data_IF_877764606528
#
_entry.id   IF_877764606528
#
_cell.length_a   1.000
_cell.length_b   1.000
_cell.length_c   1.000
_cell.angle_alpha   90.00
_cell.angle_beta   90.00
_cell.angle_gamma   90.00
#
_symmetry.space_group_name_H-M   'P 1'
#
loop_
_entity.id
_entity.type
_entity.pdbx_description
1 polymer ?
#
# COMPACT_ATOMS: atom_id res chain seq x y z
N UNK A 1 -2.37 24.93 -15.30
CA UNK A 1 -2.03 25.02 -14.84
C UNK A 1 -0.90 23.88 -15.21
N UNK A 2 -1.21 23.62 -15.06
CA UNK A 2 -0.28 22.68 -15.36
C UNK A 2 -0.54 21.60 -14.53
N UNK A 3 -1.10 20.68 -14.57
CA UNK A 3 -0.89 19.12 -13.92
C UNK A 3 0.14 18.48 -13.33
N UNK A 4 0.69 18.37 -14.74
CA UNK A 4 1.54 17.39 -15.14
C UNK A 4 2.87 18.16 -14.74
N UNK A 5 3.06 19.14 -14.12
CA UNK A 5 4.33 19.23 -13.47
C UNK A 5 4.25 19.17 -11.64
N UNK A 6 3.04 18.72 -11.03
CA UNK A 6 3.12 18.49 -9.93
C UNK A 6 2.41 16.38 -9.58
N UNK A 7 3.50 16.17 -10.50
CA UNK A 7 3.42 14.84 -10.35
C UNK A 7 4.05 14.12 -9.28
N UNK A 8 5.56 13.91 -9.41
CA UNK A 8 5.99 14.22 -8.42
C UNK A 8 7.21 15.51 -7.72
N UNK A 9 6.65 16.18 -6.72
CA UNK A 9 7.36 17.58 -6.86
C UNK A 9 8.76 17.15 -6.43
N UNK A 10 8.83 16.28 -5.53
CA UNK A 10 10.14 15.79 -4.68
C UNK A 10 10.38 14.57 -5.75
N UNK A 11 12.49 14.73 -6.27
CA UNK A 11 12.50 13.69 -6.78
C UNK A 11 13.08 12.82 -6.17
N UNK A 12 12.95 11.34 -6.82
CA UNK A 12 12.77 10.33 -5.67
C UNK A 12 14.26 10.00 -4.48
N UNK A 13 15.30 10.33 -5.37
CA UNK A 13 16.39 10.07 -4.28
C UNK A 13 16.17 11.47 -3.11
N UNK A 14 15.36 12.42 -3.14
CA UNK A 14 15.35 13.15 -2.44
C UNK A 14 14.37 12.41 -1.30
N UNK A 15 13.47 12.09 -1.68
CA UNK A 15 11.85 11.76 -0.84
C UNK A 15 12.29 10.40 -0.04
N UNK A 16 13.31 9.28 -0.98
CA UNK A 16 13.82 8.16 0.07
C UNK A 16 14.72 8.80 1.14
N UNK A 17 15.63 10.16 1.16
CA UNK A 17 15.98 10.29 2.09
C UNK A 17 15.29 11.43 3.31
N UNK A 18 13.65 11.36 3.40
CA UNK A 18 13.35 12.30 4.18
C UNK A 18 12.82 11.01 5.48
N UNK A 19 12.56 11.93 6.42
CA UNK A 19 11.93 11.11 7.38
C UNK A 19 10.42 10.57 7.24
N UNK A 20 10.23 9.38 7.89
CA UNK A 20 8.59 9.17 8.08
C UNK A 20 7.54 10.14 7.59
N UNK A 21 7.73 11.41 7.98
CA UNK A 21 6.75 12.50 8.94
C UNK A 21 6.72 13.11 7.25
N UNK A 22 7.85 13.15 7.11
CA UNK A 22 8.15 13.75 5.72
C UNK A 22 7.42 13.25 4.02
N UNK A 23 7.88 11.90 4.60
CA UNK A 23 7.50 10.87 3.20
C UNK A 23 5.92 10.78 3.57
N UNK A 24 5.58 11.16 4.21
CA UNK A 24 3.74 11.23 4.04
C UNK A 24 3.20 12.42 3.83
N UNK A 25 3.94 13.71 4.67
CA UNK A 25 3.35 14.58 3.64
C UNK A 25 3.62 14.59 2.18
N UNK A 26 4.63 13.95 1.52
CA UNK A 26 4.98 14.18 -0.34
C UNK A 26 3.80 13.23 -0.48
N UNK A 27 3.53 11.98 -0.12
CA UNK A 27 2.58 11.20 -0.45
C UNK A 27 1.08 11.74 -0.52
N UNK A 28 0.66 12.70 0.65
CA UNK A 28 -0.60 13.69 1.02
C UNK A 28 -0.54 14.15 -0.38
N UNK A 29 0.13 15.02 0.04
CA UNK A 29 -0.05 16.10 -1.29
C UNK A 29 -0.70 15.69 -2.85
N UNK A 30 1.16 14.41 -2.73
CA UNK A 30 0.84 13.69 -4.57
C UNK A 30 -0.49 13.20 -4.84
N UNK A 31 -1.20 12.87 -3.75
CA UNK A 31 -2.60 11.84 -4.01
C UNK A 31 -3.34 13.30 -4.30
N UNK A 32 -3.44 13.65 -3.32
CA UNK A 32 -4.46 15.04 -3.46
C UNK A 32 -4.28 16.06 -4.95
N UNK A 33 -3.16 16.43 -5.03
CA UNK A 33 -2.36 17.30 -5.97
C UNK A 33 -3.43 16.81 -7.51
N UNK A 34 -3.18 14.79 -7.65
CA UNK A 34 -3.63 13.95 -8.67
C UNK A 34 -5.03 13.72 -8.95
N UNK A 35 -5.60 14.07 -7.38
CA UNK A 35 -6.91 14.12 -7.87
C UNK A 35 -7.04 12.39 -7.78
N UNK A 36 -6.28 11.58 -6.87
CA UNK A 36 -6.33 9.89 -6.83
C UNK A 36 -7.35 9.55 -6.00
N UNK A 37 -8.42 9.57 -6.02
CA UNK A 37 -9.57 8.96 -5.60
C UNK A 37 -10.27 7.79 -5.76
N UNK A 38 -9.67 7.22 -6.37
CA UNK A 38 -10.19 5.92 -6.07
C UNK A 38 -9.09 5.04 -7.25
N UNK A 39 -9.11 4.10 -6.31
CA UNK A 39 -8.14 2.91 -6.48
C UNK A 39 -9.04 2.19 -7.99
N UNK A 40 -9.92 2.58 -7.92
CA UNK A 40 -10.87 1.93 -9.66
C UNK A 40 -10.11 2.44 -10.35
N UNK A 41 -9.75 3.27 -10.79
CA UNK A 41 -8.73 3.98 -11.82
C UNK A 41 -7.29 3.42 -11.75
N UNK A 42 -6.82 2.31 -12.23
CA UNK A 42 -5.84 2.11 -12.26
C UNK A 42 -5.45 1.98 -13.23
N UNK A 43 -4.09 2.48 -12.80
CA UNK A 43 -2.62 2.43 -14.67
C UNK A 43 -2.63 1.62 -15.19
N UNK A 44 -3.21 0.03 -14.58
CA UNK A 44 -2.53 -0.91 -15.55
C UNK A 44 -2.61 -1.68 -14.59
N UNK A 45 -1.83 -2.92 -15.13
CA UNK A 45 -1.35 -4.18 -14.13
C UNK A 45 0.12 -4.12 -14.31
N UNK A 46 0.79 -3.98 -12.66
CA UNK A 46 2.26 -3.94 -12.52
C UNK A 46 2.99 -5.39 -13.07
N UNK A 47 3.87 -5.47 -13.58
CA UNK A 47 4.87 -6.61 -14.20
C UNK A 47 5.11 -7.19 -12.88
N UNK A 48 5.02 -8.76 -13.29
CA UNK A 48 5.94 -9.61 -12.01
C UNK A 48 7.11 -9.42 -11.49
N UNK A 49 7.52 -8.76 -11.95
CA UNK A 49 9.21 -8.43 -11.36
C UNK A 49 9.15 -7.22 -10.45
N UNK A 50 8.05 -6.57 -10.63
CA UNK A 50 7.74 -5.36 -9.59
C UNK A 50 7.21 -5.69 -8.52
N UNK A 51 6.12 -6.44 -9.04
CA UNK A 51 5.29 -7.36 -8.13
C UNK A 51 6.35 -8.25 -6.75
N UNK A 52 7.27 -8.91 -7.43
CA UNK A 52 8.20 -9.55 -6.74
C UNK A 52 9.23 -8.82 -5.63
N UNK A 53 9.23 -7.57 -6.48
CA UNK A 53 10.29 -6.30 -5.59
C UNK A 53 9.72 -6.24 -3.82
N UNK A 54 7.94 -6.05 -4.70
CA UNK A 54 7.07 -5.77 -3.17
C UNK A 54 7.21 -6.82 -2.09
N UNK A 55 6.92 -8.02 -2.82
CA UNK A 55 6.80 -9.16 -1.84
C UNK A 55 8.04 -9.07 -1.25
N UNK A 56 9.01 -8.83 -1.60
CA UNK A 56 10.34 -8.73 -1.03
C UNK A 56 10.56 -8.29 0.37
N UNK A 57 10.23 -6.92 -0.33
CA UNK A 57 10.00 -6.07 0.58
C UNK A 57 9.26 -6.38 1.80
N UNK A 58 7.95 -6.55 1.61
CA UNK A 58 6.97 -6.84 2.88
C UNK A 58 7.45 -8.27 3.56
N UNK A 59 8.12 -9.34 2.93
CA UNK A 59 8.61 -10.14 3.71
C UNK A 59 9.67 -9.57 4.63
N UNK A 60 10.31 -8.90 4.55
CA UNK A 60 11.58 -8.27 4.88
C UNK A 60 11.14 -7.46 5.53
N UNK A 61 10.22 -6.25 5.73
CA UNK A 61 9.77 -5.10 6.87
C UNK A 61 8.36 -5.87 7.83
N UNK A 62 8.07 -6.96 7.35
CA UNK A 62 6.62 -7.29 7.76
C UNK A 62 6.34 -8.57 8.10
N UNK A 63 7.15 -9.33 8.32
CA UNK A 63 7.54 -11.03 8.82
C UNK A 63 6.05 -11.43 9.06
N UNK A 64 5.87 -10.96 10.30
CA UNK A 64 4.77 -11.35 11.27
C UNK A 64 3.31 -11.54 10.00
N UNK A 65 3.43 -10.81 8.97
CA UNK A 65 2.09 -10.93 7.73
C UNK A 65 2.29 -12.26 7.61
N UNK A 66 3.25 -13.12 7.10
CA UNK A 66 3.50 -14.05 6.44
C UNK A 66 3.38 -15.36 7.49
N UNK A 67 3.25 -15.17 8.88
CA UNK A 67 3.18 -16.02 9.32
C UNK A 67 1.79 -17.16 9.23
N UNK A 68 1.69 -18.16 9.36
CA UNK A 68 0.50 -19.09 9.06
C UNK A 68 -0.12 -18.90 10.67
N UNK A 69 0.21 -18.88 11.64
CA UNK A 69 -0.35 -18.67 12.85
C UNK A 69 -1.65 -17.46 12.77
N UNK A 70 -2.63 -17.95 13.65
CA UNK A 70 -3.81 -17.10 13.34
C UNK A 70 -3.69 -15.97 14.67
N UNK A 71 -3.09 -15.00 14.72
CA UNK A 71 -3.09 -13.95 15.72
C UNK A 71 -3.53 -13.36 15.38
N UNK A 72 -4.47 -11.81 16.51
CA UNK A 72 -4.85 -10.51 15.61
C UNK A 72 -3.76 -9.82 15.07
N UNK A 73 -2.56 -9.87 15.59
CA UNK A 73 -1.32 -9.24 15.19
C UNK A 73 -1.14 -9.48 13.37
N UNK A 74 -1.06 -10.93 13.51
CA UNK A 74 -0.30 -11.38 12.17
C UNK A 74 -1.33 -11.19 10.90
N UNK A 75 -2.57 -11.11 11.39
CA UNK A 75 -3.98 -10.88 10.60
C UNK A 75 -4.17 -9.65 10.53
N UNK A 76 -3.67 -8.84 11.44
CA UNK A 76 -4.18 -7.26 11.63
C UNK A 76 -2.90 -6.77 10.24
N UNK A 77 -1.59 -7.57 10.10
CA UNK A 77 -0.43 -6.51 9.55
C UNK A 77 -1.15 -7.27 8.25
N UNK A 78 -1.38 -8.34 7.46
CA UNK A 78 -2.19 -8.85 6.39
C UNK A 78 -3.12 -7.76 5.85
N UNK A 79 -4.10 -7.82 6.67
CA UNK A 79 -5.26 -7.00 6.43
C UNK A 79 -5.07 -5.46 5.96
N UNK A 80 -3.57 -5.22 6.89
CA UNK A 80 -3.38 -3.65 6.43
C UNK A 80 -2.98 -3.53 4.74
N UNK A 81 -2.27 -4.63 4.98
CA UNK A 81 -1.17 -4.51 3.55
C UNK A 81 -2.17 -5.35 2.43
N UNK A 82 -3.15 -6.01 2.73
CA UNK A 82 -4.10 -5.84 1.35
C UNK A 82 -4.74 -4.61 1.07
N UNK A 83 -5.28 -4.02 2.03
CA UNK A 83 -5.96 -2.74 1.65
C UNK A 83 -5.39 -1.34 1.01
N UNK A 84 -4.13 -2.15 1.74
CA UNK A 84 -3.12 -0.04 0.96
C UNK A 84 -2.49 -1.02 -0.38
N UNK A 85 -2.05 -1.88 -0.70
CA UNK A 85 -2.20 -2.40 -1.68
C UNK A 85 -3.40 -2.42 -2.79
N UNK A 86 -4.36 -2.04 -2.33
CA UNK A 86 -5.58 -1.91 -3.07
C UNK A 86 -5.39 -0.45 -3.51
N UNK A 87 -5.06 0.46 -2.53
CA UNK A 87 -4.98 1.68 -2.59
C UNK A 87 -3.73 2.42 -3.71
N UNK A 88 -3.27 1.34 -4.15
CA UNK A 88 -2.32 1.89 -4.55
C UNK A 88 -1.97 1.73 -6.18
N UNK A 89 -1.79 3.08 -7.04
CA UNK A 89 -2.39 2.99 -8.07
C UNK A 89 -2.36 2.28 -9.32
N UNK A 90 -1.29 1.66 -9.24
CA UNK A 90 -0.91 0.40 -10.32
C UNK A 90 -1.45 -1.00 -9.82
N UNK A 91 -2.65 -1.52 -10.37
CA UNK A 91 -3.12 -2.80 -10.04
C UNK A 91 -2.08 -4.27 -9.65
N UNK A 92 -2.87 -4.15 -8.35
CA UNK A 92 -2.11 -5.89 -8.00
C UNK A 92 -3.33 -6.69 -8.09
N UNK A 93 -3.68 -7.72 -8.63
CA UNK A 93 -5.12 -8.43 -8.47
C UNK A 93 -5.14 -9.32 -7.03
N UNK A 94 -6.04 -9.41 -6.68
CA UNK A 94 -6.36 -9.60 -5.36
C UNK A 94 -5.97 -11.49 -5.71
N UNK A 95 -6.21 -11.97 -6.68
CA UNK A 95 -5.65 -13.53 -7.00
C UNK A 95 -3.84 -13.60 -6.25
N UNK A 96 -3.23 -12.31 -7.12
CA UNK A 96 -1.98 -12.05 -6.65
C UNK A 96 -1.52 -11.80 -5.19
N UNK A 97 -2.31 -11.33 -5.31
CA UNK A 97 -2.00 -10.99 -3.53
C UNK A 97 -2.52 -11.95 -2.67
N UNK A 98 -3.05 -12.79 -3.04
CA UNK A 98 -3.81 -13.53 -1.97
C UNK A 98 -2.28 -15.49 -2.15
N UNK A 99 -1.71 -15.20 -3.50
CA UNK A 99 -0.48 -15.97 -3.63
C UNK A 99 0.53 -15.49 -2.70
N UNK A 100 0.74 -14.26 -2.14
CA UNK A 100 1.75 -13.60 -1.66
C UNK A 100 1.69 -14.18 -0.20
N UNK A 101 0.26 -14.26 0.53
CA UNK A 101 -0.29 -14.57 1.59
C UNK A 101 -1.19 -16.05 1.46
N UNK A 102 -0.93 -16.74 0.95
CA UNK A 102 -1.11 -18.41 0.63
C UNK A 102 -3.04 -18.07 0.72
N UNK A 103 -3.47 -17.58 0.68
CA UNK A 103 -4.59 -16.83 0.73
C UNK A 103 -5.81 -16.70 -0.34
N UNK A 104 -6.89 -17.17 -0.73
CA UNK A 104 -7.60 -16.96 -2.08
C UNK A 104 -8.19 -15.23 -2.12
N UNK A 105 -8.62 -15.65 -3.39
CA UNK A 105 -8.88 -13.66 -3.49
C UNK A 105 -10.15 -13.37 -2.70
N UNK A 106 -10.64 -14.11 -2.40
CA UNK A 106 -12.05 -13.76 -1.89
C UNK A 106 -11.96 -13.20 -0.17
N UNK A 107 -10.63 -14.01 0.47
CA UNK A 107 -10.02 -13.44 1.68
C UNK A 107 -9.39 -12.04 1.35
N UNK A 108 -8.69 -11.86 0.51
CA UNK A 108 -8.44 -10.57 0.06
C UNK A 108 -9.37 -9.49 -0.13
N UNK A 109 -9.88 -9.90 -0.69
CA UNK A 109 -11.28 -8.65 -0.81
C UNK A 109 -11.93 -8.27 0.45
N UNK A 110 -12.17 -9.67 1.49
CA UNK A 110 -12.77 -9.37 2.51
C UNK A 110 -12.40 -8.60 3.08
N UNK A 111 -10.39 -8.64 3.34
CA UNK A 111 -9.65 -7.92 4.24
C UNK A 111 -9.92 -6.60 4.17
N UNK A 112 -10.07 -6.07 2.94
CA UNK A 112 -9.89 -4.84 2.21
C UNK A 112 -11.24 -3.84 2.82
N UNK A 113 -12.12 -4.89 2.64
CA UNK A 113 -13.61 -4.30 2.97
C UNK A 113 -13.79 -3.83 4.46
N UNK A 114 -12.89 -4.78 5.52
CA UNK A 114 -13.23 -4.62 6.96
C UNK A 114 -12.39 -3.83 7.57
N UNK A 115 -10.97 -3.36 6.64
CA UNK A 115 -10.37 -1.98 6.71
C UNK A 115 -10.89 -0.82 6.48
N UNK A 116 -11.55 -0.79 4.94
CA UNK A 116 -12.15 0.32 4.93
C UNK A 116 -13.44 0.58 5.96
N UNK A 117 -14.28 -0.32 5.80
CA UNK A 117 -15.71 -0.21 6.39
C UNK A 117 -15.76 -0.54 7.80
N UNK A 118 -14.81 -1.49 8.65
CA UNK A 118 -14.95 -1.09 9.77
C UNK A 118 -13.95 -0.51 10.78
N UNK A 119 -12.79 -0.89 10.12
CA UNK A 119 -11.71 -0.04 11.24
C UNK A 119 -11.70 1.48 10.84
N UNK A 120 -11.87 2.02 9.83
CA UNK A 120 -11.59 3.51 9.62
C UNK A 120 -12.95 3.93 10.07
N UNK A 121 -14.51 3.08 9.72
CA UNK A 121 -15.56 4.39 10.07
C UNK A 121 -16.02 3.67 11.51
N UNK A 122 -15.64 2.59 11.72
CA UNK A 122 -16.29 2.93 13.69
C UNK A 122 -15.36 2.74 14.25
N UNK A 123 -15.84 3.15 15.70
CA UNK A 123 -15.09 2.94 16.81
C UNK A 123 -14.71 1.96 17.36
N UNK A 124 -13.71 1.25 18.50
CA UNK A 124 -13.23 0.24 19.09
C UNK A 124 -12.04 -0.72 18.14
N UNK A 125 -11.78 0.41 17.32
CA UNK A 125 -10.49 -0.27 16.49
C UNK A 125 -9.34 0.44 16.28
N UNK A 126 -9.24 0.99 17.37
CA UNK A 126 -8.01 1.91 17.62
C UNK A 126 -6.68 0.89 17.45
N UNK A 127 -6.72 0.18 17.79
CA UNK A 127 -5.48 -0.90 17.98
C UNK A 127 -5.01 -1.58 16.55
N UNK A 128 -6.72 -1.50 15.83
CA UNK A 128 -5.83 -2.09 14.02
C UNK A 128 -5.21 -0.85 13.40
N UNK A 129 -6.01 0.41 13.40
CA UNK A 129 -5.36 1.42 13.02
C UNK A 129 -4.19 1.58 13.28
N UNK A 130 -4.03 1.60 14.46
CA UNK A 130 -2.42 2.01 14.65
C UNK A 130 -1.30 1.08 14.01
N UNK A 131 -1.90 -0.34 14.04
CA UNK A 131 -0.98 -1.46 13.21
C UNK A 131 -1.30 -0.33 11.56
N UNK A 132 -2.25 -0.33 11.15
CA UNK A 132 -2.09 0.05 10.16
C UNK A 132 -1.04 1.34 9.47
N UNK A 133 -1.47 2.54 10.06
CA UNK A 133 -0.30 3.68 10.14
C UNK A 133 0.96 2.84 10.31
N UNK A 134 0.97 2.00 11.26
CA UNK A 134 2.67 1.93 10.98
C UNK A 134 2.95 1.14 9.54
N UNK A 135 2.25 0.17 8.96
CA UNK A 135 2.51 -0.55 7.52
C UNK A 135 2.40 0.83 6.38
N UNK A 136 1.20 1.60 6.72
CA UNK A 136 1.58 2.70 5.90
C UNK A 136 2.32 4.15 5.59
N UNK A 137 2.97 4.06 6.51
CA UNK A 137 4.65 4.79 6.76
C UNK A 137 5.58 4.04 5.82
N UNK A 138 5.34 2.83 6.38
CA UNK A 138 6.48 2.05 5.92
C UNK A 138 6.47 1.54 4.04
N UNK A 139 5.21 1.29 3.79
CA UNK A 139 4.70 0.73 3.02
C UNK A 139 4.59 1.86 1.71
N UNK A 140 3.72 2.35 1.84
CA UNK A 140 3.29 3.66 0.84
C UNK A 140 4.30 4.47 0.08
N UNK A 141 5.32 4.98 1.09
CA UNK A 141 6.49 5.53 0.37
C UNK A 141 7.39 4.37 -0.47
N UNK A 142 7.63 2.94 -0.30
CA UNK A 142 8.27 1.96 -1.02
C UNK A 142 7.20 1.86 -2.14
N UNK A 143 5.72 1.87 -2.39
CA UNK A 143 4.82 2.32 -3.20
C UNK A 143 5.13 3.03 -4.86
N UNK A 144 5.07 4.22 -3.83
CA UNK A 144 5.24 5.73 -5.15
C UNK A 144 6.43 5.45 -5.68
N UNK A 145 7.87 4.74 -4.96
CA UNK A 145 8.99 5.13 -5.31
C UNK A 145 9.03 4.01 -6.67
N UNK A 146 8.01 2.63 -6.10
CA UNK A 146 8.04 1.34 -7.58
C UNK A 146 7.21 2.00 -8.64
N UNK A 147 5.83 2.86 -8.64
CA UNK A 147 5.35 3.39 -9.17
C UNK A 147 6.37 4.22 -10.48
N UNK A 148 6.91 5.19 -9.17
CA UNK A 148 7.86 5.89 -10.37
C UNK A 148 8.96 5.31 -11.17
N UNK A 149 9.25 4.07 -10.52
CA UNK A 149 10.34 3.28 -11.53
C UNK A 149 9.65 3.01 -12.84
N UNK A 150 8.49 2.00 -12.46
CA UNK A 150 7.60 1.63 -12.94
C UNK A 150 7.29 2.60 -14.55
N UNK A 151 7.07 4.01 -14.29
CA UNK A 151 7.05 4.66 -14.74
C UNK A 151 7.35 5.12 -15.93
N UNK A 152 8.91 5.55 -15.39
CA UNK A 152 10.56 6.09 -15.96
C UNK A 152 10.90 5.07 -17.07
N UNK A 153 10.98 4.20 -16.90
CA UNK A 153 11.35 2.67 -17.77
C UNK A 153 11.65 2.96 -19.52
#
# INVERSE_FOLDING_TARGET
KNSKNKQMTVAPHVFLGLNALGKMEVLENFYTVHNLKSYKEKDGYLPEEYIKKIETFLRNEFPVAFFRKRHKENTGYRQSICYLLECFRINIGPSRIGKMFNQNHATVIHSRKVVSEEWLECAGYEDKVEILNIVKVKLMPFLVHMEFEFKNQ
#
